data_IF_082654227321
#
_entry.id   IF_082654227321
#
_cell.length_a   1.000
_cell.length_b   1.000
_cell.length_c   1.000
_cell.angle_alpha   90.00
_cell.angle_beta   90.00
_cell.angle_gamma   90.00
#
_symmetry.space_group_name_H-M   'P 1'
#
loop_
_entity.id
_entity.type
_entity.pdbx_description
1 polymer ?
#
# COMPACT_ATOMS: atom_id res chain seq x y z
N UNK A 1 21.90 21.86 -2.35
CA UNK A 1 21.49 20.36 -1.71
C UNK A 1 20.64 20.04 -3.66
N UNK A 2 20.99 18.55 -3.81
CA UNK A 2 20.34 17.80 -4.69
C UNK A 2 18.91 17.23 -4.08
N UNK A 3 17.42 17.79 -4.41
CA UNK A 3 16.58 17.54 -3.94
C UNK A 3 15.80 16.01 -4.21
N UNK A 4 16.71 15.18 -5.26
CA UNK A 4 15.91 14.00 -5.84
C UNK A 4 17.10 13.01 -4.50
N UNK A 5 18.34 13.18 -4.75
CA UNK A 5 19.40 12.43 -3.41
C UNK A 5 18.54 13.02 -1.68
N UNK A 6 18.06 14.15 -1.35
CA UNK A 6 17.44 14.47 -0.12
C UNK A 6 16.39 13.15 -0.23
N UNK A 7 15.07 12.51 -1.58
CA UNK A 7 14.43 12.07 -0.99
C UNK A 7 14.95 10.04 -0.96
N UNK A 8 16.00 9.98 -1.47
CA UNK A 8 16.36 8.51 -1.69
C UNK A 8 17.96 8.33 -1.05
N UNK A 9 18.45 8.85 -0.63
CA UNK A 9 19.91 8.48 -0.23
C UNK A 9 19.76 8.71 1.75
N UNK A 10 19.89 7.82 1.93
CA UNK A 10 19.62 7.64 3.71
C UNK A 10 20.53 8.69 4.11
N UNK A 11 20.28 9.55 5.27
CA UNK A 11 21.05 10.08 6.54
C UNK A 11 21.07 9.90 7.76
N UNK A 12 22.51 9.83 8.73
CA UNK A 12 22.67 9.31 10.02
C UNK A 12 21.49 10.08 10.51
N UNK A 13 20.96 11.38 10.36
CA UNK A 13 20.22 12.30 10.68
C UNK A 13 19.00 11.33 11.31
N UNK A 14 18.60 10.25 10.64
CA UNK A 14 17.39 9.31 10.66
C UNK A 14 17.18 8.77 11.63
N UNK A 15 18.64 8.51 11.96
CA UNK A 15 18.40 7.88 13.46
C UNK A 15 18.39 8.23 14.51
N UNK A 16 17.82 9.62 14.69
CA UNK A 16 17.32 10.56 15.94
C UNK A 16 16.44 10.79 16.04
N UNK A 17 16.25 9.70 16.95
CA UNK A 17 14.27 10.17 17.09
C UNK A 17 14.01 11.63 17.58
N UNK A 18 13.10 12.26 17.19
CA UNK A 18 12.44 13.20 17.93
C UNK A 18 11.55 13.30 18.92
N UNK A 19 11.58 14.62 19.61
CA UNK A 19 10.25 14.46 20.91
C UNK A 19 8.91 14.28 19.78
N UNK A 20 8.12 13.15 19.89
CA UNK A 20 6.45 13.17 19.54
C UNK A 20 6.76 12.67 18.10
N UNK A 21 7.96 11.72 17.77
CA UNK A 21 7.73 10.27 16.83
C UNK A 21 6.98 9.32 17.69
N UNK A 22 6.22 9.31 16.15
CA UNK A 22 5.79 7.86 16.46
C UNK A 22 5.84 6.38 15.29
N UNK A 23 5.74 5.11 15.97
CA UNK A 23 5.78 4.27 15.18
C UNK A 23 4.55 4.06 13.79
N UNK A 24 3.26 4.59 14.77
CA UNK A 24 2.79 4.70 13.68
C UNK A 24 1.49 5.70 13.66
N UNK A 25 2.54 6.95 12.69
CA UNK A 25 1.58 8.24 13.19
C UNK A 25 0.63 8.48 12.12
N UNK A 26 0.21 7.84 11.51
CA UNK A 26 -1.23 7.64 11.15
C UNK A 26 -2.98 6.70 11.82
N UNK A 27 -2.09 5.87 12.94
CA UNK A 27 -2.98 4.75 13.53
C UNK A 27 -3.42 3.92 12.46
N UNK A 28 -2.97 2.99 11.28
CA UNK A 28 -2.91 1.84 10.62
C UNK A 28 -3.48 1.17 11.22
N UNK A 29 -2.75 0.63 12.39
CA UNK A 29 -2.68 -0.41 12.94
C UNK A 29 -4.29 -0.50 13.89
N UNK A 30 -4.79 0.51 14.41
CA UNK A 30 -5.76 0.72 14.81
C UNK A 30 -6.99 0.43 13.88
N UNK A 31 -7.07 0.96 12.87
CA UNK A 31 -7.97 0.61 11.88
C UNK A 31 -7.46 -0.35 10.92
N UNK A 32 -7.02 -1.58 11.26
CA UNK A 32 -6.84 -2.68 10.87
C UNK A 32 -7.52 -4.30 10.96
N UNK A 33 -8.92 -4.14 10.47
CA UNK A 33 -9.64 -5.19 11.15
C UNK A 33 -9.25 -6.26 10.86
N UNK A 34 -8.46 -6.91 9.74
CA UNK A 34 -7.39 -7.74 8.97
C UNK A 34 -6.56 -7.69 8.82
N UNK A 35 -5.41 -8.61 8.18
CA UNK A 35 -4.64 -8.33 7.73
C UNK A 35 -4.53 -7.81 6.43
N UNK A 36 -3.71 -6.85 6.13
CA UNK A 36 -3.68 -6.55 4.57
C UNK A 36 -4.65 -5.63 4.30
N UNK A 37 -5.32 -4.91 5.14
CA UNK A 37 -6.39 -3.70 4.97
C UNK A 37 -6.42 -2.78 6.45
N UNK A 38 -6.52 -1.60 5.81
CA UNK A 38 -6.86 -0.68 7.05
C UNK A 38 -8.83 -0.32 6.47
N UNK A 39 -9.63 -0.34 7.26
CA UNK A 39 -10.56 0.47 7.65
C UNK A 39 -11.38 1.62 8.21
N UNK A 40 -10.61 2.59 8.01
CA UNK A 40 -10.75 3.62 8.66
C UNK A 40 -12.18 4.33 8.12
N UNK A 41 -12.29 4.85 7.08
CA UNK A 41 -13.67 5.51 6.45
C UNK A 41 -14.95 4.86 5.94
N UNK A 42 -16.10 5.23 6.10
CA UNK A 42 -17.24 4.52 6.01
C UNK A 42 -17.18 3.66 4.87
N UNK A 43 -16.56 4.35 3.89
CA UNK A 43 -17.12 3.54 2.44
C UNK A 43 -15.70 2.81 1.93
N UNK A 44 -14.32 3.14 2.05
CA UNK A 44 -13.35 2.82 1.93
C UNK A 44 -12.54 2.00 2.29
N UNK A 45 -12.04 1.58 1.68
CA UNK A 45 -10.67 0.38 2.26
C UNK A 45 -9.01 0.60 1.35
N UNK A 46 -8.12 0.93 2.60
CA UNK A 46 -6.24 0.48 2.31
C UNK A 46 -6.60 -0.64 1.75
N UNK A 47 -5.78 -1.28 0.86
CA UNK A 47 -5.92 -2.78 0.83
C UNK A 47 -4.29 -2.73 0.24
N UNK A 48 -3.50 -4.09 1.28
CA UNK A 48 -1.82 -3.93 0.84
C UNK A 48 -1.33 -5.28 0.35
N UNK A 49 -1.24 -5.15 -1.48
CA UNK A 49 -0.93 -6.45 -1.75
C UNK A 49 0.43 -6.34 -1.84
N UNK A 50 0.87 -5.40 -1.63
CA UNK A 50 2.76 -5.34 -1.58
C UNK A 50 3.12 -4.44 -0.55
N UNK A 51 4.28 -4.83 0.53
CA UNK A 51 4.71 -3.74 1.00
C UNK A 51 6.66 -3.42 0.26
N UNK A 52 6.60 -3.86 -0.87
CA UNK A 52 8.22 -3.47 -1.86
C UNK A 52 7.48 -2.01 -2.18
N UNK A 53 8.24 -1.07 -1.91
CA UNK A 53 8.26 -0.16 -3.25
C UNK A 53 9.82 -0.74 -3.95
N UNK A 54 9.37 0.52 -5.90
CA UNK A 54 10.73 0.62 -6.67
C UNK A 54 11.75 1.49 -6.32
N UNK A 55 11.28 2.91 -4.92
CA UNK A 55 12.09 3.18 -4.37
C UNK A 55 11.77 3.66 -2.92
N UNK A 56 12.37 3.19 -2.31
CA UNK A 56 12.37 3.68 -0.60
C UNK A 56 12.25 4.86 0.32
N UNK A 57 11.45 5.90 0.06
CA UNK A 57 11.71 7.44 0.11
C UNK A 57 11.79 7.47 1.75
N UNK A 58 12.91 8.28 1.74
CA UNK A 58 13.34 8.56 3.24
C UNK A 58 12.36 9.63 4.18
N UNK A 59 11.76 9.96 4.00
CA UNK A 59 10.31 10.31 4.49
C UNK A 59 8.71 9.72 4.14
N UNK A 60 9.09 8.16 3.91
CA UNK A 60 7.73 7.34 4.26
C UNK A 60 7.53 7.34 5.39
N UNK A 61 6.29 7.48 5.65
CA UNK A 61 5.66 7.22 6.81
C UNK A 61 5.37 6.10 7.48
N UNK A 62 5.47 5.55 6.44
CA UNK A 62 5.22 3.65 6.94
C UNK A 62 6.17 3.02 7.02
N UNK A 63 7.40 3.58 7.21
CA UNK A 63 9.12 3.01 6.90
C UNK A 63 9.24 1.86 7.50
N UNK A 64 8.84 2.23 9.31
CA UNK A 64 8.91 0.83 9.88
C UNK A 64 7.68 -0.42 9.72
N UNK A 65 6.70 0.02 9.00
CA UNK A 65 5.47 -0.98 9.17
C UNK A 65 5.94 -1.78 8.13
N UNK A 66 6.68 -1.38 7.01
CA UNK A 66 7.04 -2.26 5.63
C UNK A 66 8.10 -3.08 5.80
N UNK A 67 9.24 -2.63 6.71
CA UNK A 67 10.37 -3.36 6.73
C UNK A 67 10.23 -4.20 7.84
N UNK A 68 9.42 -4.52 8.72
CA UNK A 68 9.05 -5.38 9.44
C UNK A 68 7.96 -6.78 8.81
N UNK A 69 7.67 -6.42 8.03
CA UNK A 69 6.42 -7.55 7.47
C UNK A 69 7.01 -8.17 6.28
N UNK A 70 8.35 -8.19 5.22
CA UNK A 70 8.81 -8.67 4.78
C UNK A 70 8.40 -10.32 4.03
N UNK A 71 7.05 -9.70 3.63
CA UNK A 71 6.16 -10.81 2.54
C UNK A 71 5.86 -10.12 1.14
N UNK A 72 6.28 -10.37 0.55
CA UNK A 72 5.76 -10.43 -0.89
C UNK A 72 4.42 -10.79 -1.18
N UNK A 73 4.13 -10.88 -2.56
CA UNK A 73 2.01 -10.93 -2.50
C UNK A 73 2.12 -12.32 -2.62
N UNK A 74 1.42 -12.48 -1.92
CA UNK A 74 1.08 -14.00 -2.59
C UNK A 74 -0.64 -13.66 -2.28
N UNK A 75 -1.48 -14.56 -3.43
CA UNK A 75 -2.86 -14.56 -3.80
C UNK A 75 -3.25 -15.08 -2.10
N UNK A 76 -2.60 -16.01 -1.66
CA UNK A 76 -3.55 -16.57 -0.17
C UNK A 76 -3.35 -15.23 0.88
N UNK A 77 -2.63 -14.82 0.51
CA UNK A 77 -2.02 -13.55 1.62
C UNK A 77 -3.33 -12.53 1.95
N UNK A 78 -4.05 -12.25 0.87
CA UNK A 78 -5.43 -11.38 0.25
C UNK A 78 -6.53 -12.05 1.08
N UNK A 79 -6.94 -12.80 1.14
CA UNK A 79 -8.07 -13.99 1.30
C UNK A 79 -8.85 -13.13 2.71
N UNK A 80 -8.49 -12.90 3.66
CA UNK A 80 -8.75 -11.96 4.69
C UNK A 80 -9.18 -10.78 4.23
N UNK A 81 -8.51 -10.04 3.82
CA UNK A 81 -9.26 -8.97 3.34
C UNK A 81 -10.06 -8.95 2.47
N UNK A 82 -10.00 -9.53 1.15
CA UNK A 82 -11.24 -9.69 0.15
C UNK A 82 -12.48 -9.99 0.29
N UNK A 83 -12.50 -11.18 1.52
CA UNK A 83 -13.43 -11.63 2.72
C UNK A 83 -14.07 -10.62 3.48
N UNK A 84 -13.72 -9.85 3.82
CA UNK A 84 -13.63 -8.29 5.08
C UNK A 84 -14.50 -7.76 3.62
N UNK A 85 -13.69 -7.16 2.75
CA UNK A 85 -14.46 -6.08 1.92
C UNK A 85 -16.11 -6.83 1.34
N UNK A 86 -16.35 -8.36 1.14
CA UNK A 86 -17.67 -8.73 0.79
C UNK A 86 -18.38 -8.93 1.47
N UNK A 87 -17.69 -9.00 2.55
CA UNK A 87 -19.05 -8.87 3.99
C UNK A 87 -19.21 -7.54 4.31
N UNK A 88 -18.67 -6.45 3.63
CA UNK A 88 -19.25 -5.32 4.15
C UNK A 88 -19.70 -4.78 2.77
N UNK A 89 -20.66 -4.21 2.60
CA UNK A 89 -21.29 -3.67 1.20
C UNK A 89 -21.77 -2.39 1.53
N UNK A 90 -21.11 -1.44 2.83
CA UNK A 90 -21.08 -0.06 2.85
C UNK A 90 -19.66 0.41 2.03
N UNK A 91 -18.56 -0.61 1.65
CA UNK A 91 -17.45 -0.70 1.16
C UNK A 91 -17.47 -0.21 -0.09
N UNK A 92 -17.76 1.14 -0.83
CA UNK A 92 -17.94 1.26 -2.22
C UNK A 92 -16.40 1.40 -3.19
N UNK A 93 -15.63 1.49 -1.97
CA UNK A 93 -14.01 2.21 -2.88
C UNK A 93 -13.17 1.33 -2.04
N UNK A 94 -12.36 0.45 -3.04
CA UNK A 94 -10.74 0.07 -2.56
C UNK A 94 -9.69 0.52 -3.29
N UNK A 95 -8.74 1.27 -2.44
CA UNK A 95 -7.40 1.60 -2.99
C UNK A 95 -6.45 1.13 -2.51
N UNK A 96 -5.72 0.68 -3.79
CA UNK A 96 -4.26 -0.55 -3.93
C UNK A 96 -3.53 0.56 -3.12
N UNK A 97 -2.91 -0.09 -2.14
CA UNK A 97 -1.28 0.69 -1.67
C UNK A 97 -0.32 -0.29 -0.68
N UNK A 98 0.05 0.31 -0.06
CA UNK A 98 0.94 -0.04 0.56
C UNK A 98 2.68 -0.06 0.69
N UNK A 99 3.64 -0.55 -0.38
CA UNK A 99 4.58 -0.15 -0.68
C UNK A 99 4.34 0.47 -1.47
N UNK A 100 4.31 -0.13 -2.81
CA UNK A 100 4.12 0.41 -4.13
C UNK A 100 3.28 -0.33 -5.14
N UNK A 101 2.02 -0.94 -5.11
CA UNK A 101 1.20 -2.01 -5.87
C UNK A 101 2.08 -1.93 -6.84
N UNK A 102 2.30 -1.18 -8.17
CA UNK A 102 3.00 -0.96 -9.68
C UNK A 102 3.96 -1.64 -9.20
N UNK A 103 4.46 -1.66 -8.14
CA UNK A 103 6.18 -2.77 -7.83
C UNK A 103 5.31 -4.70 -7.99
N UNK A 104 4.33 -4.95 -8.46
CA UNK A 104 3.99 -6.18 -8.67
C UNK A 104 4.24 -6.34 -10.21
N UNK A 105 4.23 -7.71 -10.61
CA UNK A 105 4.00 -8.25 -11.97
C UNK A 105 2.67 -8.14 -12.02
N UNK A 106 2.45 -7.68 -13.80
CA UNK A 106 1.48 -7.58 -13.99
C UNK A 106 0.02 -8.73 -14.02
N UNK A 107 0.57 -10.26 -14.15
CA UNK A 107 -0.51 -11.48 -13.68
C UNK A 107 -1.09 -10.86 -12.42
N UNK A 108 0.00 -10.53 -11.00
CA UNK A 108 -0.99 -10.18 -9.84
C UNK A 108 -1.71 -8.77 -10.06
N UNK A 109 -1.27 -7.65 -10.64
CA UNK A 109 -2.57 -7.21 -10.56
C UNK A 109 -4.00 -7.24 -10.91
N UNK A 110 -3.44 -7.98 -12.05
CA UNK A 110 -4.48 -8.56 -13.32
C UNK A 110 -5.88 -9.41 -12.03
N UNK A 111 -4.32 -10.37 -11.69
CA UNK A 111 -5.45 -11.14 -10.52
C UNK A 111 -6.13 -10.22 -9.67
N UNK A 112 -5.91 -9.49 -8.57
CA UNK A 112 -6.79 -8.01 -7.73
C UNK A 112 -7.28 -7.78 -8.28
N UNK A 113 -7.45 -6.87 -9.71
CA UNK A 113 -8.37 -6.69 -9.91
C UNK A 113 -10.04 -7.32 -10.33
N UNK A 114 -9.14 -8.81 -10.87
CA UNK A 114 -10.58 -9.08 -10.99
C UNK A 114 -11.13 -10.02 -9.76
N UNK A 115 -10.36 -10.09 -8.44
CA UNK A 115 -11.06 -10.54 -7.31
C UNK A 115 -11.92 -9.12 -6.45
N UNK A 116 -11.22 -8.13 -6.62
CA UNK A 116 -12.19 -6.61 -6.99
C UNK A 116 -13.01 -6.23 -6.99
N UNK A 117 -13.09 -6.92 -8.35
CA UNK A 117 -14.36 -6.58 -9.50
C UNK A 117 -15.26 -7.64 -9.19
N UNK A 118 -14.93 -8.70 -9.24
CA UNK A 118 -16.13 -9.94 -8.43
C UNK A 118 -17.00 -9.04 -7.81
N UNK A 119 -16.83 -8.17 -6.74
CA UNK A 119 -17.46 -7.89 -5.50
C UNK A 119 -18.36 -6.84 -5.92
N UNK A 120 -19.82 -7.53 -5.89
CA UNK A 120 -20.74 -6.43 -6.50
C UNK A 120 -20.92 -5.06 -5.98
N UNK A 121 -20.77 -4.86 -4.86
CA UNK A 121 -20.82 -3.40 -4.24
C UNK A 121 -19.61 -2.26 -4.57
N UNK A 122 -18.40 -2.88 -4.81
CA UNK A 122 -17.47 -2.10 -5.13
C UNK A 122 -17.38 -1.42 -6.51
N UNK A 123 -16.95 -0.07 -6.36
CA UNK A 123 -17.55 0.69 -7.80
C UNK A 123 -16.34 1.17 -8.24
N UNK A 124 -15.38 1.32 -7.43
CA UNK A 124 -14.08 2.19 -7.97
C UNK A 124 -13.12 1.19 -7.08
N UNK A 125 -12.28 1.10 -8.31
CA UNK A 125 -10.39 0.17 -7.58
C UNK A 125 -9.33 1.51 -8.27
N UNK A 126 -9.33 1.84 -7.16
CA UNK A 126 -7.63 3.27 -7.11
C UNK A 126 -6.23 2.58 -6.79
N UNK A 127 -5.34 3.02 -7.38
CA UNK A 127 -4.07 2.88 -7.10
C UNK A 127 -3.15 3.98 -6.86
N UNK A 128 -2.73 3.90 -5.58
CA UNK A 128 -1.51 4.61 -5.27
C UNK A 128 0.06 4.42 -5.49
N UNK A 129 0.10 4.99 -6.05
CA UNK A 129 1.66 4.91 -6.95
C UNK A 129 2.64 5.94 -6.58
N UNK A 130 3.80 5.87 -6.92
CA UNK A 130 5.05 6.43 -7.07
C UNK A 130 5.71 6.12 -7.97
N UNK A 131 5.45 5.22 -8.77
CA UNK A 131 5.97 4.46 -10.14
C UNK A 131 6.34 5.51 -11.60
N UNK A 132 5.08 6.33 -11.68
CA UNK A 132 5.09 7.16 -12.87
C UNK A 132 6.63 8.08 -12.67
N UNK A 133 6.91 8.64 -11.01
CA UNK A 133 8.25 9.38 -10.77
C UNK A 133 9.30 8.23 -11.19
N UNK A 134 9.13 7.21 -10.15
CA UNK A 134 10.08 6.46 -9.51
C UNK A 134 10.70 5.44 -10.33
N UNK A 135 10.37 4.69 -11.38
CA UNK A 135 10.81 4.11 -12.50
C UNK A 135 9.17 3.56 -13.42
N UNK A 136 9.52 5.07 -14.28
CA UNK A 136 8.56 5.70 -15.67
C UNK A 136 8.67 4.08 -15.97
N UNK A 137 9.46 4.08 -16.38
CA UNK A 137 9.53 2.49 -17.82
C UNK A 137 8.62 1.36 -17.04
N UNK A 138 7.95 0.97 -16.15
CA UNK A 138 7.11 0.47 -15.41
C UNK A 138 5.90 0.59 -16.09
N UNK A 139 5.70 1.91 -16.75
CA UNK A 139 4.06 2.13 -17.44
C UNK A 139 4.29 1.58 -18.75
N UNK A 140 3.30 0.79 -19.34
CA UNK A 140 3.40 -0.09 -20.81
C UNK A 140 2.51 0.17 -21.18
N UNK A 141 2.14 -0.27 -22.61
CA UNK A 141 0.75 0.08 -23.10
C UNK A 141 0.23 -1.18 -22.85
N UNK A 142 0.54 -2.25 -22.76
CA UNK A 142 -0.50 -3.46 -21.94
C UNK A 142 -0.89 -3.17 -20.63
#
# INVERSE_FOLDING_TARGET
QDPIRAQVIPSPEELVEAEGELDDPIADHAYSPVPRLTHRHADRVLLFPTYQCAVYCRFCFRKESLTSIGRGYTSEALEPALAYIAEHEEIREVILTGGDPLSLPDKALSEIRARVEAIPHVRLLRIHTRVPVALPSRITSE
#
